data_IF_421121316532
#
_entry.id   IF_421121316532
#
_cell.length_a   1.000
_cell.length_b   1.000
_cell.length_c   1.000
_cell.angle_alpha   90.00
_cell.angle_beta   90.00
_cell.angle_gamma   90.00
#
_symmetry.space_group_name_H-M   'P 1'
#
loop_
_entity.id
_entity.type
_entity.pdbx_description
1 polymer ?
#
# COMPACT_ATOMS: atom_id res chain seq x y z
N UNK A 1 -28.63 20.57 -26.63
CA UNK A 1 -28.81 21.43 -26.42
C UNK A 1 -27.09 21.67 -25.65
N UNK A 2 -26.29 22.94 -26.23
CA UNK A 2 -25.11 22.66 -25.63
C UNK A 2 -25.22 23.96 -24.50
N UNK A 3 -24.23 23.03 -23.72
CA UNK A 3 -24.13 23.29 -22.06
C UNK A 3 -22.87 24.14 -21.83
N UNK A 4 -22.68 24.60 -20.57
CA UNK A 4 -21.58 24.84 -19.86
C UNK A 4 -20.57 26.15 -21.09
N UNK A 5 -19.32 25.91 -21.53
CA UNK A 5 -18.56 26.68 -22.25
C UNK A 5 -19.40 26.29 -23.29
N UNK A 6 -19.47 25.42 -24.14
CA UNK A 6 -19.98 25.13 -25.43
C UNK A 6 -21.24 25.92 -25.99
N UNK A 7 -22.30 26.84 -24.80
CA UNK A 7 -22.94 27.26 -24.53
C UNK A 7 -22.90 28.85 -25.44
N UNK A 8 -21.61 29.09 -25.21
CA UNK A 8 -21.02 30.41 -25.97
C UNK A 8 -20.82 30.49 -27.20
N UNK A 9 -21.17 29.63 -28.15
CA UNK A 9 -20.64 29.18 -29.42
C UNK A 9 -21.35 28.35 -30.28
N UNK A 10 -22.58 28.47 -29.70
CA UNK A 10 -24.21 27.62 -29.65
C UNK A 10 -24.70 28.36 -31.36
N UNK A 11 -24.12 29.50 -31.84
CA UNK A 11 -24.44 29.77 -33.44
C UNK A 11 -23.20 29.76 -34.02
N UNK A 12 -21.99 29.48 -33.64
CA UNK A 12 -21.08 29.16 -34.44
C UNK A 12 -21.10 27.85 -35.10
N UNK A 13 -22.09 27.67 -35.94
CA UNK A 13 -22.12 25.58 -36.21
C UNK A 13 -20.99 25.25 -36.91
N UNK A 14 -20.06 26.10 -37.85
CA UNK A 14 -19.03 25.41 -38.47
C UNK A 14 -17.78 25.47 -37.42
N UNK A 15 -18.12 25.41 -35.93
CA UNK A 15 -16.59 25.40 -35.25
C UNK A 15 -16.53 23.69 -35.18
N UNK A 16 -17.46 23.31 -34.80
CA UNK A 16 -17.93 22.17 -34.44
C UNK A 16 -18.12 20.79 -35.59
N UNK A 17 -19.32 21.86 -36.52
CA UNK A 17 -19.35 20.66 -38.01
C UNK A 17 -18.64 20.88 -39.30
N UNK A 18 -17.88 21.79 -39.38
CA UNK A 18 -17.20 21.88 -40.28
C UNK A 18 -17.49 21.59 -41.96
N UNK A 19 -18.79 21.90 -42.22
CA UNK A 19 -19.31 21.22 -43.56
C UNK A 19 -20.29 19.93 -42.99
N UNK A 20 -19.97 19.03 -42.23
CA UNK A 20 -20.55 18.06 -42.21
C UNK A 20 -21.10 17.72 -40.68
N UNK A 21 -22.44 17.88 -40.57
CA UNK A 21 -23.55 17.98 -39.63
C UNK A 21 -23.76 16.43 -39.33
N UNK A 22 -23.34 15.61 -40.06
CA UNK A 22 -23.36 14.02 -40.03
C UNK A 22 -23.05 13.49 -39.01
N UNK A 23 -21.55 13.76 -39.24
CA UNK A 23 -20.35 12.93 -38.74
C UNK A 23 -19.44 13.30 -37.63
N UNK A 24 -20.00 14.47 -37.14
CA UNK A 24 -19.47 15.12 -35.82
C UNK A 24 -19.64 14.59 -34.45
N UNK A 25 -18.19 14.58 -34.11
CA UNK A 25 -17.94 13.62 -32.83
C UNK A 25 -19.13 14.24 -31.73
N UNK A 26 -19.28 13.29 -30.83
CA UNK A 26 -20.24 13.47 -30.03
C UNK A 26 -19.63 13.16 -28.45
N UNK A 27 -18.30 13.26 -28.17
CA UNK A 27 -17.50 12.77 -27.40
C UNK A 27 -16.73 13.40 -27.20
N UNK A 28 -16.32 14.12 -25.96
CA UNK A 28 -15.27 15.13 -25.76
C UNK A 28 -14.03 15.02 -26.65
N UNK A 29 -13.47 13.94 -26.34
CA UNK A 29 -12.25 13.29 -27.05
C UNK A 29 -12.03 13.80 -28.61
N UNK A 30 -13.25 13.53 -28.88
CA UNK A 30 -13.64 13.65 -30.67
C UNK A 30 -13.46 15.13 -31.10
N UNK A 31 -13.40 16.03 -30.48
CA UNK A 31 -12.83 17.23 -30.70
C UNK A 31 -11.26 17.61 -29.65
N UNK A 32 -11.14 17.05 -28.25
CA UNK A 32 -10.50 17.87 -27.30
C UNK A 32 -9.30 16.21 -27.17
N UNK A 33 -8.81 16.05 -28.51
CA UNK A 33 -8.04 14.91 -28.38
C UNK A 33 -6.69 15.78 -28.18
N UNK A 34 -6.35 17.20 -28.62
CA UNK A 34 -5.33 18.03 -28.60
C UNK A 34 -5.09 18.30 -27.47
N UNK A 35 -5.93 18.53 -26.72
CA UNK A 35 -6.18 19.29 -25.33
C UNK A 35 -5.42 18.26 -24.29
N UNK A 36 -6.08 16.76 -24.34
CA UNK A 36 -5.70 15.91 -23.66
C UNK A 36 -4.65 15.23 -23.57
N UNK A 37 -3.59 15.41 -25.41
CA UNK A 37 -2.24 14.94 -25.58
C UNK A 37 -1.46 16.03 -24.86
N UNK A 38 -1.57 17.01 -25.26
CA UNK A 38 -0.84 18.21 -24.36
C UNK A 38 -0.49 18.49 -22.81
N UNK A 39 -1.88 17.58 -22.18
CA UNK A 39 -1.94 18.17 -21.09
C UNK A 39 -0.54 17.64 -20.20
N UNK A 40 -0.05 18.59 -19.32
CA UNK A 40 0.81 17.97 -18.63
C UNK A 40 1.24 18.11 -17.12
N UNK A 41 -0.29 18.84 -16.60
CA UNK A 41 -0.10 18.96 -15.04
C UNK A 41 -1.58 18.68 -14.78
N UNK A 42 -1.78 17.47 -14.79
CA UNK A 42 -1.27 16.47 -14.77
C UNK A 42 -1.58 15.53 -16.43
N UNK A 43 -0.26 15.04 -16.94
CA UNK A 43 0.15 14.23 -17.86
C UNK A 43 -1.12 12.96 -17.96
N UNK A 44 -2.05 13.56 -18.93
CA UNK A 44 -2.91 12.49 -19.01
C UNK A 44 -2.76 11.30 -19.26
N UNK A 45 -1.28 11.56 -20.56
CA UNK A 45 -0.97 10.64 -21.70
C UNK A 45 -0.33 9.33 -20.84
N UNK A 46 0.89 10.26 -19.90
CA UNK A 46 1.69 9.68 -19.58
C UNK A 46 1.09 8.36 -17.84
N UNK A 47 -0.14 9.05 -17.46
CA UNK A 47 -0.81 8.63 -16.20
C UNK A 47 -1.97 7.73 -16.81
N UNK A 48 -2.00 7.66 -18.47
CA UNK A 48 -3.35 7.00 -18.98
C UNK A 48 -4.41 7.01 -18.26
N UNK A 49 -4.98 8.17 -18.40
CA UNK A 49 -6.21 8.88 -17.58
C UNK A 49 -7.12 8.27 -18.61
N UNK A 50 -8.58 7.95 -18.51
CA UNK A 50 -9.32 7.79 -19.17
C UNK A 50 -9.72 8.82 -20.38
N UNK A 51 -10.50 8.59 -20.99
CA UNK A 51 -11.04 9.89 -22.42
C UNK A 51 -12.37 10.19 -21.69
N UNK A 52 -13.13 8.90 -21.00
CA UNK A 52 -14.35 9.97 -20.19
C UNK A 52 -13.63 10.87 -19.18
N UNK A 53 -13.61 12.39 -20.19
CA UNK A 53 -13.21 13.41 -19.07
C UNK A 53 -14.16 14.38 -18.25
N UNK A 54 -15.86 13.78 -18.36
CA UNK A 54 -16.44 13.85 -17.46
C UNK A 54 -16.54 13.50 -16.04
N UNK A 55 -15.80 12.13 -16.02
CA UNK A 55 -15.40 11.82 -14.86
C UNK A 55 -14.29 12.65 -13.52
N UNK A 56 -13.67 13.84 -14.15
CA UNK A 56 -12.95 14.86 -13.00
C UNK A 56 -13.42 15.98 -13.82
N UNK A 57 -14.13 16.41 -14.99
CA UNK A 57 -14.10 17.81 -15.93
C UNK A 57 -15.58 17.74 -16.23
N UNK A 58 -16.28 19.62 -15.72
CA UNK A 58 -17.13 19.68 -16.25
C UNK A 58 -17.17 20.12 -17.79
N UNK A 59 -18.85 20.44 -18.59
CA UNK A 59 -18.94 21.17 -19.61
C UNK A 59 -18.76 22.57 -19.49
N UNK A 60 -18.59 23.20 -18.05
CA UNK A 60 -17.73 24.43 -18.33
C UNK A 60 -16.55 25.04 -17.93
N UNK A 61 -15.45 23.88 -17.61
CA UNK A 61 -13.86 24.40 -17.34
C UNK A 61 -13.59 23.09 -17.21
N UNK A 62 -12.21 23.22 -17.69
CA UNK A 62 -11.33 22.08 -17.56
C UNK A 62 -10.85 22.16 -16.09
N UNK A 63 -10.61 22.99 -15.19
CA UNK A 63 -10.40 23.73 -14.01
C UNK A 63 -11.22 24.36 -13.00
N UNK A 64 -11.58 23.69 -12.40
CA UNK A 64 -10.45 22.70 -11.20
C UNK A 64 -11.33 21.55 -11.72
N UNK A 65 -10.43 20.46 -11.76
CA UNK A 65 -10.63 19.61 -12.24
C UNK A 65 -10.92 18.72 -10.84
N UNK A 66 -11.67 17.49 -10.13
CA UNK A 66 -11.97 16.63 -9.28
C UNK A 66 -11.85 15.38 -9.63
N UNK A 67 -11.46 14.58 -8.52
CA UNK A 67 -11.43 12.89 -8.90
C UNK A 67 -11.94 12.32 -7.80
N UNK A 68 -13.58 12.42 -7.66
CA UNK A 68 -14.89 11.97 -6.69
C UNK A 68 -14.20 10.92 -6.52
N UNK A 69 -13.84 9.73 -6.70
CA UNK A 69 -12.91 9.01 -5.50
C UNK A 69 -11.72 8.25 -4.95
N UNK A 70 -11.16 10.03 -4.83
CA UNK A 70 -10.13 9.85 -4.35
C UNK A 70 -10.05 9.45 -3.05
N UNK A 71 -11.35 9.71 -2.35
CA UNK A 71 -11.31 9.54 -0.84
C UNK A 71 -11.73 8.13 -0.35
N UNK A 72 -12.46 7.28 -1.71
CA UNK A 72 -12.89 6.10 -1.52
C UNK A 72 -11.55 5.15 -1.51
N UNK A 73 -10.55 5.55 -2.82
CA UNK A 73 -9.40 4.34 -3.12
C UNK A 73 -7.99 4.86 -2.78
N UNK A 74 -8.13 6.00 -1.90
CA UNK A 74 -6.88 6.68 -1.67
C UNK A 74 -6.99 7.29 -0.21
N UNK A 75 -6.13 8.58 -0.05
CA UNK A 75 -5.96 9.06 1.11
C UNK A 75 -6.81 10.67 1.00
N UNK A 76 -7.72 10.49 1.93
CA UNK A 76 -9.54 11.48 1.90
C UNK A 76 -8.63 13.28 1.74
N UNK A 77 -8.83 13.68 0.53
CA UNK A 77 -8.81 14.93 0.53
C UNK A 77 -10.17 15.94 0.29
N UNK A 78 -11.28 15.08 -0.09
CA UNK A 78 -12.68 16.10 -0.22
C UNK A 78 -12.93 15.46 1.60
N UNK A 79 -12.75 15.24 2.23
CA UNK A 79 -13.41 15.23 3.60
C UNK A 79 -12.36 14.67 5.11
N UNK A 80 -12.67 15.04 6.14
CA UNK A 80 -11.57 14.62 6.80
C UNK A 80 -10.87 16.57 6.86
N UNK A 81 -9.69 15.42 7.61
CA UNK A 81 -8.50 16.83 8.24
C UNK A 81 -7.90 17.91 6.84
N UNK A 82 -8.11 17.53 5.78
CA UNK A 82 -7.20 17.98 4.16
C UNK A 82 -8.60 18.28 3.66
N UNK A 83 -10.15 19.19 3.78
CA UNK A 83 -10.66 19.23 3.03
C UNK A 83 -10.81 20.96 3.34
N UNK A 84 -10.43 21.14 1.52
CA UNK A 84 -10.09 22.60 1.52
C UNK A 84 -9.28 23.04 1.95
N UNK A 85 -7.98 22.48 2.29
CA UNK A 85 -6.76 22.30 2.77
C UNK A 85 -5.68 22.85 1.40
N UNK A 86 -6.27 22.32 -0.02
CA UNK A 86 -5.01 21.94 -0.68
C UNK A 86 -5.71 22.77 -2.01
N UNK A 87 -5.19 23.32 -3.25
CA UNK A 87 -5.60 24.33 -4.61
C UNK A 87 -5.62 23.20 -5.98
N UNK A 88 -4.25 21.97 -5.35
CA UNK A 88 -4.03 21.67 -6.61
C UNK A 88 -3.27 20.12 -6.55
N UNK A 89 -3.64 19.33 -7.19
CA UNK A 89 -3.26 17.98 -7.27
C UNK A 89 -2.04 17.80 -7.02
N UNK A 90 -0.72 18.71 -7.65
CA UNK A 90 0.77 19.21 -7.49
C UNK A 90 0.96 19.46 -5.83
N UNK A 91 0.35 19.49 -4.86
CA UNK A 91 0.45 20.45 -3.47
C UNK A 91 0.87 18.49 -2.94
N UNK A 92 0.36 17.84 -3.38
CA UNK A 92 0.82 16.82 -3.05
C UNK A 92 1.20 15.96 -4.00
N UNK A 93 1.17 15.90 -5.14
CA UNK A 93 1.57 14.88 -6.35
C UNK A 93 2.97 15.71 -7.10
N UNK A 94 4.25 15.52 -6.62
CA UNK A 94 5.31 16.48 -7.04
C UNK A 94 6.09 16.15 -8.20
N UNK A 95 5.62 15.11 -9.04
CA UNK A 95 5.54 14.16 -9.73
C UNK A 95 4.65 14.02 -10.62
N UNK A 96 4.08 15.32 -11.23
CA UNK A 96 3.36 14.90 -13.03
C UNK A 96 2.74 13.63 -13.41
N UNK A 97 3.89 12.85 -13.80
CA UNK A 97 3.79 12.04 -14.85
C UNK A 97 3.79 10.31 -13.76
N UNK A 98 3.56 10.55 -12.50
CA UNK A 98 3.84 9.44 -11.70
C UNK A 98 3.08 9.70 -10.15
N UNK A 99 1.41 10.01 -9.86
CA UNK A 99 1.07 10.17 -9.09
C UNK A 99 1.02 9.44 -8.12
N UNK A 100 1.66 7.98 -8.03
CA UNK A 100 1.69 6.93 -7.05
C UNK A 100 3.03 7.62 -5.82
N UNK A 101 3.78 8.71 -6.38
CA UNK A 101 4.60 9.41 -5.53
C UNK A 101 3.97 11.37 -5.60
N UNK A 102 3.72 11.10 -3.54
CA UNK A 102 2.70 12.00 -3.10
C UNK A 102 4.08 12.85 -2.06
N UNK A 103 3.41 13.30 -1.10
CA UNK A 103 4.74 14.59 -0.02
C UNK A 103 2.98 15.38 0.81
N UNK A 104 4.05 14.71 2.01
CA UNK A 104 3.39 15.19 3.30
C UNK A 104 4.11 16.08 3.32
N UNK A 105 5.24 16.17 3.19
CA UNK A 105 6.64 17.03 4.06
C UNK A 105 6.92 18.52 3.44
N UNK A 106 5.86 18.78 2.74
CA UNK A 106 6.08 20.23 1.80
C UNK A 106 5.31 20.84 2.58
N UNK A 107 3.52 20.80 3.32
CA UNK A 107 3.16 21.39 4.78
C UNK A 107 3.49 20.95 5.72
N UNK A 108 3.40 19.86 6.31
CA UNK A 108 4.19 19.19 7.55
C UNK A 108 5.60 19.15 7.87
N UNK A 109 5.86 20.77 8.79
CA UNK A 109 7.48 20.86 8.51
C UNK A 109 7.67 20.02 9.50
N UNK A 110 9.60 19.36 9.50
CA UNK A 110 9.92 18.54 10.55
C UNK A 110 10.08 18.98 11.87
N UNK A 111 10.50 20.41 11.76
CA UNK A 111 10.02 21.10 13.05
C UNK A 111 9.10 21.08 14.18
N UNK A 112 8.17 20.89 13.35
CA UNK A 112 6.55 20.44 14.01
C UNK A 112 6.27 19.30 14.36
N UNK A 113 6.06 18.74 13.38
CA UNK A 113 6.12 17.04 13.43
C UNK A 113 7.05 16.65 14.65
N UNK A 114 8.29 16.68 14.16
CA UNK A 114 9.60 16.22 15.31
C UNK A 114 9.33 16.79 16.80
N UNK A 115 8.61 17.76 17.37
CA UNK A 115 8.03 18.24 18.18
C UNK A 115 6.65 16.84 18.54
N UNK A 116 5.97 17.19 17.75
CA UNK A 116 4.76 16.00 17.87
C UNK A 116 5.07 14.63 18.46
N UNK A 117 6.09 14.23 17.62
CA UNK A 117 6.27 13.18 18.02
C UNK A 117 7.70 12.39 18.71
N UNK A 118 7.39 13.17 19.54
CA UNK A 118 8.89 13.02 20.33
C UNK A 118 8.90 11.97 21.28
N UNK A 119 9.57 11.14 21.24
CA UNK A 119 9.16 9.93 21.63
C UNK A 119 8.33 8.48 21.15
N UNK A 120 7.84 9.15 20.28
CA UNK A 120 6.90 7.73 19.07
C UNK A 120 8.01 7.18 18.54
N UNK A 121 7.69 5.68 18.71
CA UNK A 121 8.45 4.83 18.39
C UNK A 121 8.00 4.07 17.39
N UNK A 122 9.12 4.24 15.91
CA UNK A 122 8.99 3.72 14.96
C UNK A 122 8.90 5.11 13.89
N UNK A 123 8.77 6.55 14.45
CA UNK A 123 8.52 7.55 13.77
C UNK A 123 9.93 7.86 12.57
N UNK A 124 9.22 8.09 11.37
CA UNK A 124 10.42 8.70 10.36
C UNK A 124 9.49 9.99 9.80
N UNK A 125 10.38 10.67 9.52
CA UNK A 125 10.18 12.05 9.00
C UNK A 125 9.89 11.80 7.15
N UNK A 126 8.85 11.21 6.77
CA UNK A 126 8.87 10.67 5.26
C UNK A 126 7.42 10.84 5.44
N UNK A 127 7.00 10.68 3.81
CA UNK A 127 5.62 10.37 3.49
C UNK A 127 5.12 9.61 3.57
N UNK A 128 5.67 8.18 2.78
CA UNK A 128 5.05 7.06 3.26
C UNK A 128 5.31 6.21 4.86
N UNK A 129 5.69 6.96 5.49
CA UNK A 129 5.59 6.73 7.08
C UNK A 129 4.56 7.39 7.46
N UNK A 130 4.27 8.57 6.96
CA UNK A 130 3.08 9.41 7.57
C UNK A 130 1.73 8.75 7.52
N UNK A 131 1.78 8.47 5.89
CA UNK A 131 0.81 7.64 5.21
C UNK A 131 0.55 6.30 5.98
N UNK A 132 1.46 5.40 6.59
CA UNK A 132 1.01 4.17 7.35
C UNK A 132 0.45 4.35 8.42
N UNK A 133 0.71 5.46 9.45
CA UNK A 133 0.50 5.60 10.77
C UNK A 133 -0.79 6.74 10.85
N UNK A 134 -0.86 7.18 9.38
CA UNK A 134 -2.02 8.27 9.73
C UNK A 134 -2.81 8.44 8.29
N UNK A 135 -3.73 6.93 7.89
CA UNK A 135 -4.18 6.53 6.36
C UNK A 135 -4.97 7.44 6.35
N UNK A 136 -6.21 7.89 7.05
CA UNK A 136 -7.06 9.22 7.01
C UNK A 136 -6.29 10.79 7.11
N UNK A 137 -5.50 10.72 7.53
CA UNK A 137 -4.96 11.97 7.51
C UNK A 137 -5.30 12.73 9.25
N UNK A 138 -6.25 12.06 10.35
CA UNK A 138 -6.64 12.29 11.68
C UNK A 138 -4.96 12.04 12.44
N UNK A 139 -5.23 12.89 13.40
CA UNK A 139 -3.76 12.76 14.40
C UNK A 139 -4.37 11.99 15.22
N UNK A 140 -5.17 11.26 15.49
CA UNK A 140 -5.97 10.44 16.85
C UNK A 140 -5.64 8.98 16.14
N UNK A 141 -5.23 8.50 14.88
CA UNK A 141 -5.36 7.32 14.37
C UNK A 141 -3.85 6.31 15.13
N UNK A 142 -4.08 5.47 15.14
CA UNK A 142 -3.11 3.98 15.05
C UNK A 142 -3.30 3.24 13.86
N UNK A 143 -1.91 2.55 13.50
CA UNK A 143 -2.11 2.01 12.47
C UNK A 143 -2.33 0.66 13.24
N UNK A 144 -3.07 -0.42 12.62
CA UNK A 144 -3.79 -1.59 12.52
C UNK A 144 -2.76 -2.84 11.91
N UNK A 145 -2.13 -3.53 12.08
CA UNK A 145 -1.32 -4.29 11.56
C UNK A 145 -2.24 -5.71 11.18
N UNK A 146 -3.27 -5.73 12.43
CA UNK A 146 -4.21 -6.78 11.68
C UNK A 146 -5.17 -6.76 10.13
N UNK A 147 -5.23 -5.38 9.97
CA UNK A 147 -5.90 -4.77 8.66
C UNK A 147 -4.54 -5.08 7.27
N UNK A 148 -3.16 -5.09 7.97
CA UNK A 148 -2.12 -5.15 6.96
C UNK A 148 -1.77 -7.12 6.90
N UNK A 149 -0.47 -7.25 5.61
CA UNK A 149 -0.26 -8.16 4.83
C UNK A 149 0.69 -8.99 5.79
N UNK A 150 0.97 -8.74 7.16
CA UNK A 150 1.89 -9.05 8.48
C UNK A 150 0.60 -9.04 9.44
N UNK A 151 -0.64 -9.61 9.78
CA UNK A 151 -0.73 -9.54 11.44
C UNK A 151 0.04 -9.87 12.34
N UNK A 152 0.50 -8.98 13.38
CA UNK A 152 1.27 -9.09 14.50
C UNK A 152 0.47 -10.11 15.17
N UNK A 153 1.00 -11.45 15.35
CA UNK A 153 0.36 -12.71 16.08
C UNK A 153 1.92 -13.00 17.06
N UNK A 154 0.85 -14.31 17.94
CA UNK A 154 2.29 -14.76 19.07
C UNK A 154 3.54 -13.39 19.41
N UNK A 155 4.66 -13.96 19.62
CA UNK A 155 5.74 -13.44 19.80
C UNK A 155 6.07 -11.79 19.23
N UNK A 156 5.38 -12.01 17.57
CA UNK A 156 5.31 -10.33 17.11
C UNK A 156 4.79 -9.52 17.95
N UNK A 157 3.44 -9.56 18.39
CA UNK A 157 2.70 -8.46 18.88
C UNK A 157 3.25 -7.65 19.92
N UNK A 158 4.31 -8.15 20.75
CA UNK A 158 4.54 -7.04 21.50
C UNK A 158 6.58 -6.89 21.02
N UNK A 159 6.93 -6.94 19.45
CA UNK A 159 7.72 -6.62 19.17
C UNK A 159 7.46 -4.88 18.50
N UNK A 160 8.93 -4.18 18.97
CA UNK A 160 9.17 -2.62 18.63
C UNK A 160 9.01 -2.54 17.23
N UNK A 161 8.28 -1.41 16.60
CA UNK A 161 7.96 -0.77 15.19
C UNK A 161 9.68 -0.90 14.44
N UNK A 162 10.39 -0.16 14.88
CA UNK A 162 11.89 -0.42 14.30
C UNK A 162 12.77 -1.12 13.95
N UNK A 163 12.03 -2.60 14.97
CA UNK A 163 12.91 -4.12 14.41
C UNK A 163 12.45 -4.39 13.45
N UNK A 164 11.19 -4.49 12.92
CA UNK A 164 10.55 -4.41 11.73
C UNK A 164 11.14 -3.52 10.80
N UNK A 165 10.49 -2.29 10.72
CA UNK A 165 10.91 -1.09 9.93
C UNK A 165 12.01 -0.47 9.90
N UNK A 166 13.04 -0.83 10.69
CA UNK A 166 14.66 -0.30 10.22
C UNK A 166 14.66 0.34 9.06
N UNK A 167 14.22 0.58 8.38
CA UNK A 167 14.36 1.01 6.57
C UNK A 167 13.24 1.81 6.46
N UNK A 168 12.45 1.95 7.20
CA UNK A 168 10.93 2.75 6.68
C UNK A 168 10.04 1.65 6.88
N UNK A 169 8.76 1.61 5.97
CA UNK A 169 7.71 1.32 6.37
C UNK A 169 7.59 0.40 4.83
N UNK A 170 8.08 0.96 3.52
CA UNK A 170 7.86 0.10 2.63
C UNK A 170 9.44 -0.75 2.52
N UNK A 171 8.13 -2.01 1.68
CA UNK A 171 8.71 -3.01 1.18
C UNK A 171 9.46 -4.20 1.80
N UNK A 172 8.74 -4.08 3.68
CA UNK A 172 9.54 -4.90 4.94
C UNK A 172 8.67 -6.21 4.28
N UNK A 173 10.09 -7.01 4.55
CA UNK A 173 9.42 -8.72 4.16
C UNK A 173 8.66 -8.92 5.24
N UNK A 174 7.29 -9.96 4.29
CA UNK A 174 6.61 -10.60 5.17
C UNK A 174 7.02 -11.99 5.49
N UNK A 175 7.82 -12.46 4.78
CA UNK A 175 8.54 -14.28 4.99
C UNK A 175 9.47 -14.21 6.40
N UNK A 176 8.97 -14.87 6.99
CA UNK A 176 9.68 -15.59 8.18
C UNK A 176 10.99 -15.99 7.58
N UNK A 177 11.72 -15.99 7.25
CA UNK A 177 13.26 -16.41 6.50
C UNK A 177 13.79 -14.96 6.40
N UNK A 178 13.05 -13.93 6.10
CA UNK A 178 14.06 -12.40 5.93
C UNK A 178 14.63 -12.37 7.30
N UNK A 179 13.73 -12.34 7.91
CA UNK A 179 14.18 -12.12 9.41
C UNK A 179 14.71 -13.31 10.24
N UNK A 180 14.43 -14.09 10.56
CA UNK A 180 14.85 -15.00 10.80
C UNK A 180 16.00 -16.15 9.77
N UNK A 181 16.87 -15.86 9.17
CA UNK A 181 17.94 -16.61 8.75
C UNK A 181 18.92 -16.73 9.49
N UNK A 182 19.44 -16.32 11.12
CA UNK A 182 19.94 -16.40 11.60
C UNK A 182 20.07 -17.27 12.67
N UNK A 183 18.14 -17.35 13.09
CA UNK A 183 17.68 -18.35 13.95
C UNK A 183 17.91 -19.51 13.03
N UNK A 184 17.19 -19.72 11.74
CA UNK A 184 17.26 -20.96 11.03
C UNK A 184 19.07 -21.76 11.02
N UNK A 185 20.09 -20.70 11.10
CA UNK A 185 21.17 -21.64 10.89
C UNK A 185 21.79 -21.71 11.92
N UNK A 186 21.80 -20.89 13.24
CA UNK A 186 21.39 -21.95 14.24
C UNK A 186 21.02 -22.42 15.01
N UNK A 187 20.11 -23.06 14.41
CA UNK A 187 19.47 -24.41 14.91
C UNK A 187 19.98 -25.32 14.89
N UNK A 188 20.00 -26.02 15.97
CA UNK A 188 20.79 -27.38 16.42
C UNK A 188 20.12 -28.65 16.74
N UNK A 189 18.71 -28.40 16.94
CA UNK A 189 18.08 -29.49 17.34
C UNK A 189 16.44 -29.20 16.83
N UNK A 190 16.29 -29.50 15.46
CA UNK A 190 17.22 -30.62 14.75
C UNK A 190 17.96 -29.22 14.04
N UNK A 191 18.85 -29.66 13.62
CA UNK A 191 19.98 -28.94 12.62
C UNK A 191 19.67 -28.35 11.56
N UNK A 192 18.98 -27.58 11.12
CA UNK A 192 18.24 -27.38 9.96
C UNK A 192 18.75 -27.53 8.68
N UNK A 193 20.35 -26.55 8.76
CA UNK A 193 21.13 -26.86 7.66
C UNK A 193 21.38 -28.26 6.99
N UNK A 194 21.74 -28.88 7.75
CA UNK A 194 22.04 -30.41 7.73
C UNK A 194 21.40 -31.01 7.30
N UNK A 195 19.97 -31.01 7.69
CA UNK A 195 18.82 -31.49 6.89
C UNK A 195 18.46 -31.12 5.77
N UNK A 196 18.96 -30.08 5.27
CA UNK A 196 18.52 -28.98 4.15
C UNK A 196 16.67 -28.82 4.68
N UNK A 197 16.05 -28.66 5.64
CA UNK A 197 15.18 -28.43 5.78
C UNK A 197 14.42 -27.04 5.28
N UNK A 198 12.94 -27.01 4.51
CA UNK A 198 12.57 -25.98 4.11
C UNK A 198 12.44 -24.70 5.29
N UNK A 199 12.59 -23.41 4.39
CA UNK A 199 12.74 -22.11 4.58
C UNK A 199 11.41 -21.65 4.94
N UNK A 200 10.06 -22.64 4.60
CA UNK A 200 8.67 -22.46 4.81
C UNK A 200 8.54 -22.80 5.98
N UNK A 201 8.84 -21.96 7.18
CA UNK A 201 8.97 -22.15 8.78
C UNK A 201 7.37 -22.56 9.00
N UNK A 202 6.57 -21.77 8.75
CA UNK A 202 4.82 -21.85 9.10
C UNK A 202 4.81 -23.89 9.13
N UNK A 203 5.13 -24.46 7.84
CA UNK A 203 5.07 -26.00 7.98
C UNK A 203 5.27 -26.84 9.44
N UNK A 204 6.19 -25.92 10.35
CA UNK A 204 6.43 -26.52 11.32
C UNK A 204 6.39 -26.29 12.70
N UNK A 205 6.22 -24.88 12.09
CA UNK A 205 6.55 -23.92 13.56
C UNK A 205 5.24 -22.38 13.25
N UNK A 206 4.76 -22.10 14.33
CA UNK A 206 3.73 -21.42 14.60
C UNK A 206 4.42 -19.71 15.59
N UNK A 207 3.94 -18.71 15.01
CA UNK A 207 4.26 -17.41 15.73
C UNK A 207 3.95 -17.49 17.15
N UNK A 208 3.12 -18.54 17.63
CA UNK A 208 2.87 -18.59 19.47
C UNK A 208 3.11 -20.11 19.83
N UNK A 209 3.79 -20.09 21.24
CA UNK A 209 4.25 -18.77 22.15
C UNK A 209 5.78 -18.20 21.58
N UNK A 210 6.15 -18.89 20.66
CA UNK A 210 7.63 -18.92 19.97
C UNK A 210 7.79 -20.56 18.77
N UNK A 211 9.10 -20.11 18.29
CA UNK A 211 9.79 -21.91 17.75
C UNK A 211 9.28 -23.24 18.38
N UNK A 212 8.98 -23.10 20.26
CA UNK A 212 8.60 -24.26 20.44
C UNK A 212 7.15 -23.94 20.47
N UNK A 213 6.09 -25.45 20.43
CA UNK A 213 6.67 -26.58 20.02
C UNK A 213 6.99 -26.53 18.37
N UNK A 214 7.58 -27.24 18.02
CA UNK A 214 7.34 -27.23 16.49
C UNK A 214 6.78 -28.67 16.04
N UNK A 215 5.97 -28.53 15.02
CA UNK A 215 5.24 -30.19 14.56
C UNK A 215 5.87 -30.59 13.35
N UNK A 216 5.87 -31.88 13.21
CA UNK A 216 6.09 -32.50 12.37
C UNK A 216 5.11 -33.12 11.00
N UNK A 217 4.19 -32.33 10.29
CA UNK A 217 2.85 -32.89 10.31
C UNK A 217 2.52 -34.20 9.56
N UNK A 218 3.99 -34.66 8.71
CA UNK A 218 3.89 -35.85 8.03
C UNK A 218 4.50 -36.64 8.52
N UNK A 219 4.95 -36.74 10.04
CA UNK A 219 5.40 -37.37 10.83
C UNK A 219 4.88 -39.08 10.61
N UNK A 220 3.55 -39.06 11.03
CA UNK A 220 2.53 -40.01 11.04
C UNK A 220 2.90 -41.40 9.74
N UNK A 221 3.05 -40.59 8.83
CA UNK A 221 3.81 -40.97 7.12
C UNK A 221 4.65 -41.89 7.55
N UNK A 222 5.76 -42.38 8.17
CA UNK A 222 6.59 -42.88 8.44
C UNK A 222 6.43 -43.67 9.47
N UNK A 223 5.99 -43.31 11.08
CA UNK A 223 6.06 -43.95 12.35
C UNK A 223 5.09 -42.95 12.63
N UNK A 224 4.01 -43.47 13.03
CA UNK A 224 2.71 -42.58 14.04
C UNK A 224 2.62 -42.89 15.33
N UNK A 225 2.50 -41.14 15.86
CA UNK A 225 2.86 -41.01 17.14
C UNK A 225 1.64 -41.01 18.10
N UNK A 226 1.40 -42.24 18.54
CA UNK A 226 0.50 -42.76 18.96
C UNK A 226 0.40 -42.66 20.43
N UNK A 227 -0.27 -43.10 21.49
CA UNK A 227 -0.57 -43.76 22.96
C UNK A 227 0.57 -42.64 23.53
N UNK A 228 1.28 -43.23 24.24
CA UNK A 228 2.37 -42.62 25.00
C UNK A 228 3.55 -41.80 23.94
N UNK A 229 3.66 -41.92 22.86
CA UNK A 229 4.55 -41.11 21.90
C UNK A 229 4.04 -39.85 21.32
N UNK A 230 2.68 -39.85 21.65
CA UNK A 230 2.30 -38.47 21.23
C UNK A 230 2.35 -37.41 22.16
N UNK A 231 2.60 -37.32 23.53
CA UNK A 231 2.90 -37.18 24.46
C UNK A 231 4.54 -35.99 24.20
N UNK A 232 5.47 -36.70 23.60
CA UNK A 232 6.45 -36.33 23.03
C UNK A 232 6.81 -35.98 21.54
N UNK A 233 5.51 -35.66 20.89
CA UNK A 233 6.03 -35.35 19.19
C UNK A 233 6.82 -34.44 18.93
N UNK A 234 6.54 -33.18 19.76
CA UNK A 234 7.57 -32.27 19.96
C UNK A 234 9.05 -32.05 20.12
N UNK A 235 9.52 -33.65 20.63
CA UNK A 235 10.72 -34.00 21.39
C UNK A 235 11.51 -34.55 20.57
N UNK A 236 12.00 -34.22 19.47
CA UNK A 236 12.52 -35.03 18.20
C UNK A 236 13.39 -35.49 18.86
N UNK A 237 14.79 -34.73 19.44
CA UNK A 237 15.67 -35.31 20.15
C UNK A 237 15.60 -36.21 20.86
N UNK A 238 14.59 -37.10 21.45
CA UNK A 238 14.43 -38.04 22.33
C UNK A 238 14.27 -39.16 21.74
N UNK A 239 13.87 -39.23 20.22
CA UNK A 239 14.26 -40.36 20.02
C UNK A 239 15.83 -40.33 18.90
N UNK A 240 15.47 -39.14 17.89
CA UNK A 240 16.40 -39.13 16.99
C UNK A 240 17.99 -38.97 17.02
N UNK A 241 18.36 -38.46 18.53
CA UNK A 241 19.25 -38.21 19.35
C UNK A 241 20.36 -37.65 18.38
N UNK A 242 19.69 -36.98 17.23
CA UNK A 242 20.75 -35.58 16.54
C UNK A 242 21.10 -36.31 14.84
N UNK A 243 20.03 -37.51 14.74
CA UNK A 243 20.60 -38.35 13.66
C UNK A 243 18.60 -38.35 13.44
N UNK A 244 18.21 -37.46 12.28
CA UNK A 244 17.02 -37.02 11.76
C UNK A 244 16.63 -38.18 10.26
#
# INVERSE_FOLDING_TARGET
>A
VLNGAHATIADQCVTCHNGDYNNTPNTCVGCHQDDYNQTSNPSHVSLNFSTDCASCHTESAWSPAEYSNHDQQFFPIYSGAHEGTWDQCTDCHTNTNNYSIFTCTTCHTSSETNQQHNGVNGYFYESSACLACHPTGDGDESFNHNESDFPLTGAHVNVSCIECHANGYENTPTECNACHTPDYNQATNPNHNSLGLSTDCITCHTTAPNWNPALFPVHDDYYPLLGAHAAIENQCATCHNGNY
#
